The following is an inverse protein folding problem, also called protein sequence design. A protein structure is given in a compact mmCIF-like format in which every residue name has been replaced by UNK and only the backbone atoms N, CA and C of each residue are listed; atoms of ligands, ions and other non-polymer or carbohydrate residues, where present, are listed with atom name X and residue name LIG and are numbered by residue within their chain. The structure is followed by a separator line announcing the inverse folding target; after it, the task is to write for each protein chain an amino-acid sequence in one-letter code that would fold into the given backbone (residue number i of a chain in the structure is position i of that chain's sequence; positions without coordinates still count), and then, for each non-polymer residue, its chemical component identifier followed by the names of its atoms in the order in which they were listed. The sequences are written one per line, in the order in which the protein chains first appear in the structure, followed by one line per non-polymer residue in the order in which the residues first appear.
data_IF_170344515312
#
_entry.id   IF_170344515312
#
_cell.length_a   1.000
_cell.length_b   1.000
_cell.length_c   1.000
_cell.angle_alpha   90.00
_cell.angle_beta   90.00
_cell.angle_gamma   90.00
#
_symmetry.space_group_name_H-M   'P 1'
#
loop_
_entity.id
_entity.type
_entity.pdbx_description
1 polymer ?
#
# COMPACT_ATOMS: atom_id res chain seq x y z
N UNK A 1 -4.29 54.87 87.31
CA UNK A 1 -4.54 55.86 86.08
C UNK A 1 -4.44 55.27 85.02
N UNK A 2 -5.61 54.93 84.22
CA UNK A 2 -6.32 54.58 83.38
C UNK A 2 -6.43 55.51 82.11
N UNK A 3 -6.29 55.80 80.67
CA UNK A 3 -6.25 55.15 79.63
C UNK A 3 -5.64 54.81 78.29
N UNK A 4 -5.99 54.07 77.33
CA UNK A 4 -6.14 54.30 76.36
C UNK A 4 -4.38 54.56 75.46
N UNK A 5 -4.58 54.03 73.83
CA UNK A 5 -5.64 53.32 73.02
C UNK A 5 -4.13 53.14 71.71
N UNK A 6 -3.83 51.88 70.87
CA UNK A 6 -3.84 52.04 69.72
C UNK A 6 -3.11 50.25 69.52
N UNK A 7 -4.08 49.80 69.03
CA UNK A 7 -4.39 49.03 67.40
C UNK A 7 -3.28 47.78 66.82
N UNK A 8 -3.80 47.07 66.54
CA UNK A 8 -3.08 46.02 65.93
C UNK A 8 -2.30 45.76 65.32
N UNK A 9 -1.35 45.39 64.67
CA UNK A 9 -0.74 44.75 63.63
C UNK A 9 -0.35 42.90 63.73
N UNK A 10 -1.23 42.72 63.14
CA UNK A 10 -1.14 41.08 62.27
C UNK A 10 0.07 40.59 61.36
N UNK A 11 1.01 40.52 62.34
CA UNK A 11 2.40 39.56 61.87
C UNK A 11 1.67 37.84 61.72
N UNK A 12 1.17 37.90 60.41
CA UNK A 12 0.93 36.96 60.10
C UNK A 12 0.79 37.06 58.37
N UNK A 13 1.76 36.54 57.63
CA UNK A 13 1.52 35.99 56.57
C UNK A 13 2.68 35.48 56.06
N UNK A 14 3.25 34.56 56.02
CA UNK A 14 4.30 33.45 54.89
C UNK A 14 3.20 33.36 53.63
N UNK A 15 3.25 34.42 52.76
CA UNK A 15 2.21 33.88 52.03
C UNK A 15 2.40 32.69 51.35
N UNK A 16 1.48 31.94 51.98
CA UNK A 16 1.49 30.51 51.41
C UNK A 16 0.83 30.35 50.14
N UNK A 17 1.69 31.12 48.79
CA UNK A 17 0.89 30.25 47.77
C UNK A 17 0.88 28.86 47.16
N UNK A 18 -0.06 28.43 47.39
CA UNK A 18 -0.30 27.17 47.09
C UNK A 18 -1.29 27.75 45.64
N UNK A 19 -0.70 27.20 44.58
CA UNK A 19 -1.69 27.03 43.60
C UNK A 19 -1.84 25.64 43.10
N UNK A 20 -2.79 25.16 42.59
CA UNK A 20 -3.68 23.57 42.05
C UNK A 20 -4.28 24.10 41.53
N UNK A 21 -3.54 23.27 40.22
CA UNK A 21 -4.09 23.85 38.58
C UNK A 21 -4.41 22.36 38.46
N UNK A 22 -5.19 22.03 38.05
CA UNK A 22 -5.35 20.58 37.56
C UNK A 22 -5.62 20.28 35.89
N UNK A 23 -4.98 20.59 35.08
CA UNK A 23 -5.29 20.50 33.44
C UNK A 23 -5.73 18.79 33.00
N UNK A 24 -6.86 18.59 32.60
CA UNK A 24 -7.36 17.60 31.66
C UNK A 24 -7.21 17.65 30.36
N UNK A 25 -6.35 16.57 29.85
CA UNK A 25 -5.57 16.89 28.55
C UNK A 25 -6.72 15.41 28.15
N UNK A 26 -7.38 15.28 27.04
CA UNK A 26 -8.25 14.51 26.14
C UNK A 26 -6.76 14.10 25.34
N UNK A 27 -6.79 13.00 25.30
CA UNK A 27 -5.61 12.39 23.99
C UNK A 27 -6.93 12.34 22.69
N UNK A 28 -6.41 12.18 21.89
CA UNK A 28 -7.04 12.17 20.75
C UNK A 28 -7.00 10.63 20.46
N UNK A 29 -8.04 9.95 20.51
CA UNK A 29 -8.54 8.84 20.14
C UNK A 29 -9.15 8.33 18.68
N UNK A 30 -8.11 7.62 17.59
CA UNK A 30 -8.68 7.36 16.90
C UNK A 30 -8.84 5.79 16.81
N UNK A 31 -9.84 5.60 15.73
CA UNK A 31 -10.36 4.43 15.68
C UNK A 31 -10.67 4.06 14.12
N UNK A 32 -9.76 3.26 13.82
CA UNK A 32 -9.67 2.72 12.52
C UNK A 32 -10.43 1.37 12.21
N UNK A 33 -11.36 1.48 11.64
CA UNK A 33 -12.55 -0.26 11.17
C UNK A 33 -12.06 -0.13 9.82
N UNK A 34 -11.09 -1.42 9.03
CA UNK A 34 -11.11 -2.18 8.01
C UNK A 34 -11.80 -3.28 7.42
N UNK A 35 -12.81 -3.43 7.02
CA UNK A 35 -13.21 -4.40 6.90
C UNK A 35 -12.67 -4.97 5.21
N UNK A 36 -12.02 -5.72 5.37
CA UNK A 36 -11.48 -6.67 4.17
C UNK A 36 -12.31 -7.43 3.15
N UNK A 37 -12.08 -7.16 2.23
CA UNK A 37 -12.71 -8.05 1.26
C UNK A 37 -12.62 -9.52 1.29
N UNK A 38 -13.61 -10.38 1.09
CA UNK A 38 -13.46 -12.10 1.58
C UNK A 38 -12.43 -12.74 0.58
N UNK A 39 -12.91 -12.09 -0.67
CA UNK A 39 -11.46 -12.80 -1.66
C UNK A 39 -10.48 -12.12 -1.93
N UNK A 40 -9.45 -12.81 -1.64
CA UNK A 40 -8.18 -12.49 -2.78
C UNK A 40 -7.31 -12.94 -3.36
N UNK A 41 -6.90 -12.57 -4.91
CA UNK A 41 -6.39 -13.56 -5.50
C UNK A 41 -4.96 -13.97 -4.55
N UNK A 42 -4.82 -15.56 -4.66
CA UNK A 42 -3.09 -16.12 -3.98
C UNK A 42 -2.60 -16.64 -5.31
N UNK A 43 -3.26 -16.70 -6.09
CA UNK A 43 -2.03 -17.29 -7.33
C UNK A 43 -2.48 -17.12 -8.88
N UNK A 44 -1.95 -16.65 -9.53
CA UNK A 44 -2.57 -16.63 -11.31
C UNK A 44 -1.59 -17.61 -12.07
N UNK A 45 -2.13 -18.38 -12.53
CA UNK A 45 -1.11 -19.12 -13.78
C UNK A 45 -1.87 -18.85 -15.07
N UNK A 46 -0.84 -18.80 -15.90
CA UNK A 46 -1.64 -18.43 -17.56
C UNK A 46 -0.97 -19.32 -18.44
N UNK A 47 -1.12 -20.01 -19.43
CA UNK A 47 -0.83 -20.50 -20.45
C UNK A 47 -1.27 -19.89 -21.82
N UNK A 48 -0.14 -19.59 -22.30
CA UNK A 48 -0.51 -19.08 -24.03
C UNK A 48 -0.21 -19.81 -25.29
N UNK A 49 -0.73 -20.32 -26.03
CA UNK A 49 -0.06 -21.08 -27.46
C UNK A 49 -0.09 -19.74 -28.14
N UNK A 50 0.90 -19.80 -28.93
CA UNK A 50 0.89 -19.06 -30.20
C UNK A 50 0.97 -20.01 -31.45
N UNK A 51 0.65 -19.67 -32.63
CA UNK A 51 0.67 -19.92 -33.67
C UNK A 51 1.52 -18.88 -34.54
N UNK A 52 2.33 -20.40 -35.62
CA UNK A 52 3.19 -19.45 -36.40
C UNK A 52 2.62 -19.59 -37.63
N UNK A 53 2.66 -18.52 -38.46
CA UNK A 53 1.99 -17.72 -39.28
C UNK A 53 2.39 -18.69 -40.86
N UNK A 54 1.83 -19.45 -41.73
CA UNK A 54 2.47 -19.26 -43.64
C UNK A 54 2.40 -18.22 -43.88
N UNK A 55 3.50 -17.91 -44.55
CA UNK A 55 3.46 -16.66 -45.47
C UNK A 55 4.34 -17.08 -46.98
N UNK A 56 3.16 -16.78 -48.01
CA UNK A 56 3.91 -17.30 -49.30
C UNK A 56 5.14 -16.23 -49.91
N UNK A 57 5.72 -16.74 -50.41
CA UNK A 57 6.77 -16.07 -50.59
C UNK A 57 6.18 -15.25 -52.14
N UNK A 58 7.44 -14.64 -52.99
CA UNK A 58 6.88 -14.11 -54.35
C UNK A 58 6.93 -15.10 -55.22
N UNK A 59 7.57 -16.30 -54.86
CA UNK A 59 7.69 -17.38 -55.99
C UNK A 59 6.58 -18.59 -55.55
N UNK A 60 5.82 -18.41 -54.79
CA UNK A 60 4.68 -18.97 -54.52
C UNK A 60 4.82 -20.48 -53.67
N UNK A 61 5.88 -20.60 -53.05
CA UNK A 61 6.25 -21.29 -51.51
C UNK A 61 5.69 -20.98 -50.40
N UNK A 62 5.02 -22.09 -49.73
CA UNK A 62 4.83 -21.40 -48.70
C UNK A 62 6.05 -21.75 -47.57
N UNK A 63 6.34 -20.51 -46.78
CA UNK A 63 7.10 -20.53 -45.53
C UNK A 63 6.61 -20.48 -44.12
N UNK A 64 7.09 -21.75 -43.34
CA UNK A 64 6.02 -21.39 -41.60
C UNK A 64 7.25 -20.11 -41.30
N UNK A 65 6.47 -19.15 -41.05
CA UNK A 65 7.64 -18.02 -40.37
C UNK A 65 7.13 -17.59 -38.77
N UNK A 66 8.37 -18.44 -38.16
CA UNK A 66 8.53 -18.55 -36.75
C UNK A 66 8.60 -17.22 -36.03
N UNK A 67 7.82 -17.98 -34.88
CA UNK A 67 7.91 -16.37 -33.94
C UNK A 67 9.72 -16.17 -33.28
N UNK A 68 10.21 -15.21 -33.34
CA UNK A 68 11.14 -14.79 -33.00
C UNK A 68 11.29 -14.76 -31.29
N UNK A 69 12.73 -15.09 -30.95
CA UNK A 69 12.76 -14.85 -29.78
C UNK A 69 12.46 -13.65 -28.75
N UNK A 70 12.75 -12.32 -29.61
CA UNK A 70 12.19 -10.74 -29.09
C UNK A 70 10.92 -11.35 -29.19
N UNK A 71 9.72 -11.21 -29.90
CA UNK A 71 8.55 -11.16 -29.89
C UNK A 71 7.70 -11.53 -29.02
N UNK A 72 8.64 -13.03 -28.70
CA UNK A 72 7.95 -13.57 -27.80
C UNK A 72 8.33 -13.02 -26.46
N UNK A 73 9.17 -12.87 -26.20
CA UNK A 73 9.49 -11.66 -24.61
C UNK A 73 8.33 -10.75 -25.03
N UNK A 74 8.57 -10.03 -25.67
CA UNK A 74 7.64 -8.95 -25.83
C UNK A 74 5.82 -9.36 -25.49
N UNK A 75 5.60 -10.48 -25.77
CA UNK A 75 4.25 -10.56 -25.58
C UNK A 75 4.19 -11.25 -24.18
N UNK A 76 5.40 -11.92 -23.64
CA UNK A 76 5.21 -12.07 -22.57
C UNK A 76 5.35 -10.78 -21.71
N UNK A 77 5.78 -9.72 -21.55
CA UNK A 77 5.60 -8.62 -20.56
C UNK A 77 4.12 -7.77 -21.22
N UNK A 78 3.91 -7.67 -22.17
CA UNK A 78 2.56 -7.35 -22.68
C UNK A 78 1.45 -8.73 -21.98
N UNK A 79 1.42 -9.61 -21.77
CA UNK A 79 0.19 -10.67 -20.99
C UNK A 79 0.81 -10.46 -19.51
N UNK A 80 1.75 -10.11 -19.08
CA UNK A 80 2.17 -10.13 -17.58
C UNK A 80 1.87 -8.80 -17.12
N UNK A 81 2.15 -7.39 -17.72
CA UNK A 81 1.57 -6.11 -17.49
C UNK A 81 -0.13 -5.94 -17.62
N UNK A 82 -0.78 -6.76 -18.70
CA UNK A 82 -1.92 -6.55 -18.65
C UNK A 82 -2.86 -7.58 -17.92
N UNK A 83 -2.79 -8.71 -17.21
CA UNK A 83 -3.06 -9.15 -16.01
C UNK A 83 -3.04 -9.29 -14.80
N UNK A 84 -1.91 -7.92 -14.30
CA UNK A 84 -1.09 -7.20 -13.65
C UNK A 84 -0.53 -8.89 -12.55
N UNK A 85 0.25 -9.33 -13.74
CA UNK A 85 1.14 -10.26 -12.77
C UNK A 85 2.03 -9.89 -12.05
N UNK A 86 1.83 -10.82 -10.55
CA UNK A 86 3.45 -10.02 -9.36
C UNK A 86 3.89 -11.37 -9.24
N UNK A 87 5.40 -11.56 -9.79
CA UNK A 87 6.28 -12.78 -8.62
C UNK A 87 6.16 -12.83 -7.05
N UNK A 88 5.58 -11.87 -6.40
CA UNK A 88 5.70 -11.61 -5.19
C UNK A 88 4.65 -12.24 -4.85
N UNK A 89 3.20 -12.53 -5.49
CA UNK A 89 1.98 -13.25 -5.35
C UNK A 89 2.51 -15.01 -6.14
N UNK A 90 3.66 -14.56 -6.52
CA UNK A 90 4.15 -16.53 -7.02
C UNK A 90 3.06 -16.37 -8.54
N UNK A 91 2.63 -15.05 -9.17
CA UNK A 91 2.21 -15.71 -10.34
C UNK A 91 3.16 -16.42 -11.33
N UNK A 92 2.33 -16.83 -12.47
CA UNK A 92 3.13 -17.52 -13.78
C UNK A 92 3.13 -17.31 -15.12
N UNK A 93 3.16 -17.21 -15.97
CA UNK A 93 3.18 -16.78 -17.73
C UNK A 93 4.23 -18.10 -17.90
N UNK A 94 3.62 -18.88 -18.83
CA UNK A 94 4.62 -20.12 -19.76
C UNK A 94 3.58 -19.77 -21.37
N UNK A 95 4.51 -19.43 -22.08
CA UNK A 95 4.32 -19.13 -23.54
C UNK A 95 4.64 -20.29 -24.52
N UNK A 96 4.29 -20.78 -25.07
CA UNK A 96 4.85 -21.95 -26.32
C UNK A 96 3.87 -21.62 -27.49
N UNK A 97 5.11 -21.89 -28.61
CA UNK A 97 4.86 -21.69 -30.14
C UNK A 97 4.17 -23.20 -30.52
N UNK A 98 3.70 -23.40 -31.63
CA UNK A 98 3.46 -24.37 -32.42
C UNK A 98 3.32 -24.25 -34.11
N UNK A 99 3.57 -24.79 -34.75
CA UNK A 99 3.36 -24.47 -36.58
C UNK A 99 1.71 -25.26 -36.55
#
# INVERSE_FOLDING_TARGET
NAPKKAEAVQEADPMMRSSSEVQNYEVSRQISTRKMPSAKIQKITVAVLLREQLIVGPDGQSQVQKISAEEKQEIQALVTNALGLTPERGDMVIISSRP
#
